data_IF_177240744226
#
_entry.id   IF_177240744226
#
_cell.length_a   1.000
_cell.length_b   1.000
_cell.length_c   1.000
_cell.angle_alpha   90.00
_cell.angle_beta   90.00
_cell.angle_gamma   90.00
#
_symmetry.space_group_name_H-M   'P 1'
#
loop_
_entity.id
_entity.type
_entity.pdbx_description
1 polymer ?
#
# COMPACT_ATOMS: atom_id res chain seq x y z
N UNK A 1 -25.67 28.91 14.84
CA UNK A 1 -25.18 28.68 16.36
C UNK A 1 -24.71 27.29 16.74
N UNK A 2 -25.27 26.45 15.74
CA UNK A 2 -24.70 24.58 16.10
C UNK A 2 -23.19 24.69 14.70
N UNK A 3 -23.30 25.75 13.84
CA UNK A 3 -22.06 25.58 12.96
C UNK A 3 -20.74 26.13 13.55
N UNK A 4 -21.11 27.31 14.97
CA UNK A 4 -20.02 28.17 15.24
C UNK A 4 -19.36 26.93 16.52
N UNK A 5 -20.14 25.98 16.96
CA UNK A 5 -19.62 25.51 17.73
C UNK A 5 -18.96 24.21 17.20
N UNK A 6 -19.52 23.57 15.76
CA UNK A 6 -18.59 22.52 15.55
C UNK A 6 -17.71 22.85 15.04
N UNK A 7 -17.19 24.18 14.29
CA UNK A 7 -15.89 24.86 14.15
C UNK A 7 -14.83 25.08 15.29
N UNK A 8 -15.21 25.31 16.35
CA UNK A 8 -14.78 26.09 17.94
C UNK A 8 -14.12 24.27 17.93
N UNK A 9 -15.47 23.04 18.24
CA UNK A 9 -15.08 22.12 18.65
C UNK A 9 -13.69 21.74 17.23
N UNK A 10 -13.64 21.72 16.63
CA UNK A 10 -12.88 21.06 14.77
C UNK A 10 -11.21 21.96 15.60
N UNK A 11 -11.02 23.24 15.75
CA UNK A 11 -10.05 24.06 16.07
C UNK A 11 -9.09 23.96 17.34
N UNK A 12 -10.39 23.50 18.65
CA UNK A 12 -10.05 23.16 19.59
C UNK A 12 -9.38 21.58 19.58
N UNK A 13 -9.53 20.98 18.97
CA UNK A 13 -9.10 19.45 18.47
C UNK A 13 -8.22 19.32 18.18
N UNK A 14 -8.09 20.66 16.85
CA UNK A 14 -6.78 20.22 15.82
C UNK A 14 -5.67 21.26 16.04
N UNK A 15 -5.93 22.19 17.10
CA UNK A 15 -5.26 23.32 16.88
C UNK A 15 -5.31 24.32 18.83
N UNK A 16 -5.14 23.27 19.91
CA UNK A 16 -5.79 23.89 21.18
C UNK A 16 -5.51 25.50 21.52
N UNK A 17 -3.55 25.17 20.61
CA UNK A 17 -3.14 26.28 21.67
C UNK A 17 -3.23 27.99 20.36
N UNK A 18 -3.67 27.70 19.42
CA UNK A 18 -4.62 28.56 18.72
C UNK A 18 -5.67 29.15 18.60
N UNK A 19 -6.35 27.83 19.51
CA UNK A 19 -7.89 28.40 20.32
C UNK A 19 -7.56 29.10 21.34
N UNK A 20 -6.76 28.69 22.44
CA UNK A 20 -6.80 29.72 23.65
C UNK A 20 -6.36 30.93 22.92
N UNK A 21 -5.36 31.24 21.91
CA UNK A 21 -4.73 32.64 22.10
C UNK A 21 -5.95 33.04 21.34
N UNK A 22 -6.78 33.06 20.17
CA UNK A 22 -7.81 33.49 19.36
C UNK A 22 -8.97 33.77 20.87
N UNK A 23 -9.59 32.79 21.26
CA UNK A 23 -10.22 33.45 22.58
C UNK A 23 -9.49 34.16 23.56
N UNK A 24 -8.23 34.08 23.76
CA UNK A 24 -8.11 35.34 25.08
C UNK A 24 -7.48 36.59 24.18
N UNK A 25 -7.40 36.77 23.00
CA UNK A 25 -7.72 37.83 22.06
C UNK A 25 -8.84 38.94 22.36
N UNK A 26 -9.87 38.09 22.48
CA UNK A 26 -11.25 38.87 22.72
C UNK A 26 -11.52 39.39 21.36
N UNK A 27 -11.22 38.53 20.25
CA UNK A 27 -11.36 39.00 18.70
C UNK A 27 -12.50 38.50 18.36
N UNK A 28 -12.53 37.17 18.88
CA UNK A 28 -13.60 36.15 18.67
C UNK A 28 -14.35 35.84 20.22
N UNK A 29 -15.65 35.78 20.09
CA UNK A 29 -16.15 35.00 21.25
C UNK A 29 -16.09 33.85 20.87
N UNK A 30 -15.45 32.53 21.32
CA UNK A 30 -15.44 31.54 21.43
C UNK A 30 -15.66 30.47 23.27
N UNK A 31 -16.12 29.32 22.67
CA UNK A 31 -16.47 28.56 23.81
C UNK A 31 -15.73 27.87 25.09
N UNK A 32 -15.61 28.52 26.21
CA UNK A 32 -14.74 27.63 27.37
C UNK A 32 -14.13 26.08 26.70
N UNK A 33 -13.13 26.02 26.65
CA UNK A 33 -12.26 24.53 26.25
C UNK A 33 -12.94 23.87 27.28
N UNK A 34 -13.12 23.47 28.60
CA UNK A 34 -13.98 22.63 29.25
C UNK A 34 -15.62 22.30 28.98
N UNK A 35 -16.10 23.52 28.22
CA UNK A 35 -17.59 22.96 27.87
C UNK A 35 -17.53 22.34 26.96
N UNK A 36 -16.19 22.47 25.54
CA UNK A 36 -15.94 21.63 23.94
C UNK A 36 -15.78 20.32 24.90
N UNK A 37 -14.93 20.13 25.68
CA UNK A 37 -14.64 18.73 26.18
C UNK A 37 -15.80 18.45 27.00
N UNK A 38 -16.39 18.70 27.60
CA UNK A 38 -17.69 18.09 28.44
C UNK A 38 -18.87 17.90 27.26
N UNK A 39 -18.94 18.48 26.39
CA UNK A 39 -19.72 18.11 24.61
C UNK A 39 -19.09 16.84 24.03
N UNK A 40 -17.37 17.12 24.04
CA UNK A 40 -17.29 16.14 23.60
C UNK A 40 -16.64 14.78 24.62
N UNK A 41 -17.23 14.42 25.43
CA UNK A 41 -17.12 13.34 26.45
C UNK A 41 -18.71 12.19 26.12
N UNK A 42 -19.81 13.60 25.78
CA UNK A 42 -20.73 13.00 25.71
C UNK A 42 -20.79 12.15 24.23
N UNK A 43 -19.91 12.28 23.20
CA UNK A 43 -20.06 11.81 21.98
C UNK A 43 -19.18 10.50 22.28
N UNK A 44 -19.17 9.62 23.63
CA UNK A 44 -18.11 8.78 23.99
C UNK A 44 -18.46 7.57 23.27
N UNK A 45 -16.78 7.26 22.40
CA UNK A 45 -17.12 6.37 21.49
C UNK A 45 -16.38 5.31 22.16
N UNK A 46 -17.73 4.67 23.00
CA UNK A 46 -17.36 3.44 24.17
C UNK A 46 -17.32 2.18 23.02
N UNK A 47 -16.15 1.58 23.10
CA UNK A 47 -15.58 -0.28 22.63
C UNK A 47 -16.41 -0.14 21.54
N UNK A 48 -15.59 -0.17 20.37
CA UNK A 48 -14.84 -1.45 19.85
C UNK A 48 -15.94 -2.64 19.36
N UNK A 49 -17.27 -2.00 19.22
CA UNK A 49 -18.00 -2.90 18.36
C UNK A 49 -19.06 -1.95 17.22
N UNK A 50 -19.14 -2.10 16.41
CA UNK A 50 -20.05 -0.86 15.70
C UNK A 50 -21.16 -0.47 16.27
N UNK A 51 -21.63 -0.07 17.09
CA UNK A 51 -22.58 0.41 17.72
C UNK A 51 -23.84 1.25 16.88
N UNK A 52 -24.57 1.43 17.61
CA UNK A 52 -25.72 2.20 16.68
C UNK A 52 -25.39 3.44 16.35
N UNK A 53 -25.01 4.46 17.25
CA UNK A 53 -24.30 5.74 16.40
C UNK A 53 -23.50 5.49 15.83
N UNK A 54 -22.29 4.89 15.79
CA UNK A 54 -21.52 4.38 14.73
C UNK A 54 -22.35 3.91 13.22
N UNK A 55 -23.13 3.66 13.46
CA UNK A 55 -23.57 3.15 12.10
C UNK A 55 -24.89 4.17 11.80
N UNK A 56 -25.33 5.30 12.85
CA UNK A 56 -25.84 6.11 12.20
C UNK A 56 -25.02 7.39 11.89
N UNK A 57 -23.89 7.64 12.45
CA UNK A 57 -22.84 8.04 11.37
C UNK A 57 -22.68 8.14 10.15
N UNK A 58 -22.40 6.58 9.48
CA UNK A 58 -21.55 5.97 8.42
C UNK A 58 -22.96 6.51 7.79
N UNK A 59 -24.25 5.99 7.95
CA UNK A 59 -25.44 6.16 7.30
C UNK A 59 -25.58 7.66 7.26
N UNK A 60 -25.38 8.36 7.95
CA UNK A 60 -25.27 9.82 7.73
C UNK A 60 -24.94 10.70 6.91
N UNK A 61 -23.46 9.94 6.79
CA UNK A 61 -22.55 10.22 5.85
C UNK A 61 -22.96 10.02 4.72
N UNK A 62 -23.02 8.61 4.45
CA UNK A 62 -23.71 8.17 3.39
C UNK A 62 -24.45 9.03 2.42
N UNK A 63 -25.55 9.82 3.03
CA UNK A 63 -26.99 10.61 2.97
C UNK A 63 -26.23 11.84 2.00
N UNK A 64 -25.13 11.96 2.21
CA UNK A 64 -24.52 13.35 2.20
C UNK A 64 -23.69 13.26 1.30
N UNK A 65 -23.38 12.11 0.72
CA UNK A 65 -22.12 11.82 -0.29
C UNK A 65 -23.19 11.33 -1.92
N UNK A 66 -22.44 12.09 -3.32
CA UNK A 66 -22.64 11.76 -4.56
C UNK A 66 -22.42 10.06 -4.34
N UNK A 67 -23.49 9.38 -5.54
CA UNK A 67 -22.98 8.05 -6.15
C UNK A 67 -21.85 8.22 -6.22
N UNK A 68 -20.27 8.21 -7.22
CA UNK A 68 -19.45 7.99 -6.91
C UNK A 68 -18.00 8.02 -5.77
N UNK A 69 -18.54 8.92 -5.04
CA UNK A 69 -18.07 8.63 -3.71
C UNK A 69 -18.15 8.08 -2.89
N UNK A 70 -19.30 7.34 -3.10
CA UNK A 70 -19.40 5.66 -2.36
C UNK A 70 -18.90 4.92 -2.92
N UNK A 71 -18.50 4.80 -4.22
CA UNK A 71 -17.29 3.44 -4.91
C UNK A 71 -15.89 3.61 -3.59
N UNK A 72 -15.67 2.93 -3.21
CA UNK A 72 -14.63 3.05 -2.06
C UNK A 72 -13.43 1.94 -2.21
N UNK A 73 -12.20 2.32 -1.59
CA UNK A 73 -11.35 0.94 -1.17
C UNK A 73 -11.53 0.58 0.17
N UNK A 74 -11.72 -0.50 0.85
CA UNK A 74 -11.57 -0.93 2.11
C UNK A 74 -10.10 -1.30 2.33
N UNK A 75 -9.22 -0.36 3.18
CA UNK A 75 -7.81 -0.62 3.66
C UNK A 75 -7.86 -1.55 4.97
N UNK A 76 -6.75 -1.98 5.43
CA UNK A 76 -7.07 -2.89 6.33
C UNK A 76 -4.63 -2.57 6.64
N UNK A 77 -5.17 -2.39 7.86
CA UNK A 77 -3.59 -2.27 8.69
C UNK A 77 -3.36 -2.30 10.26
N UNK A 78 -2.25 -2.54 10.99
CA UNK A 78 -2.81 -2.59 12.72
C UNK A 78 -1.08 -1.31 12.73
N UNK A 79 -1.74 -0.71 13.74
CA UNK A 79 -0.91 0.06 14.55
C UNK A 79 -0.39 -0.66 15.64
N UNK A 80 0.92 -0.20 16.21
CA UNK A 80 1.17 -0.34 17.62
C UNK A 80 1.18 0.55 18.21
N UNK A 81 0.46 0.29 19.44
CA UNK A 81 0.32 1.64 20.67
C UNK A 81 1.24 0.93 21.80
N UNK A 82 1.04 2.26 22.45
CA UNK A 82 2.10 2.34 23.60
C UNK A 82 1.15 1.55 24.59
N UNK A 83 1.02 0.41 25.42
CA UNK A 83 0.75 -0.32 26.01
C UNK A 83 0.54 0.23 27.11
N UNK A 84 -0.87 0.85 27.47
CA UNK A 84 -0.94 1.70 28.89
C UNK A 84 -2.32 1.46 29.17
N UNK A 85 -2.43 0.68 30.53
CA UNK A 85 -3.76 0.85 31.22
C UNK A 85 -4.12 2.39 31.44
N UNK A 86 -4.81 2.65 30.93
CA UNK A 86 -5.63 4.23 31.74
C UNK A 86 -6.95 4.38 32.11
N UNK A 87 -7.17 4.79 33.41
CA UNK A 87 -8.37 4.62 34.06
C UNK A 87 -8.82 6.61 33.84
N UNK A 88 -10.21 6.43 33.29
CA UNK A 88 -10.92 7.45 32.71
C UNK A 88 -11.85 7.73 33.15
N UNK A 89 -12.37 8.64 34.36
CA UNK A 89 -13.53 8.87 35.00
C UNK A 89 -13.94 7.25 35.40
N UNK A 90 -13.65 6.31 35.86
CA UNK A 90 -13.89 4.85 36.40
C UNK A 90 -13.89 4.05 35.56
N UNK A 91 -13.90 4.34 34.53
CA UNK A 91 -13.41 3.33 32.94
C UNK A 91 -11.80 2.82 32.80
N UNK A 92 -11.80 1.72 32.41
CA UNK A 92 -10.58 1.43 32.30
C UNK A 92 -10.54 1.06 30.73
N UNK A 93 -9.65 1.99 30.27
CA UNK A 93 -9.32 2.15 28.95
C UNK A 93 -7.89 1.29 28.31
N UNK A 94 -7.60 1.04 27.26
CA UNK A 94 -6.85 -0.10 27.01
C UNK A 94 -6.35 -1.47 26.86
N UNK A 95 -7.51 -2.41 27.23
CA UNK A 95 -7.53 -3.43 27.49
C UNK A 95 -8.60 -3.93 26.73
N UNK A 96 -8.13 -5.21 26.50
CA UNK A 96 -9.28 -6.33 24.97
C UNK A 96 -10.64 -5.66 25.24
N UNK A 97 -11.16 -6.15 24.51
CA UNK A 97 -13.05 -5.99 24.42
C UNK A 97 -13.58 -7.39 25.40
N UNK A 98 -12.71 -8.05 25.43
CA UNK A 98 -12.93 -9.65 26.10
C UNK A 98 -12.28 -9.79 27.40
N UNK A 99 -11.17 -9.39 27.80
CA UNK A 99 -10.73 -9.19 29.00
C UNK A 99 -9.84 -7.68 29.58
N UNK A 100 -10.04 -7.61 30.70
CA UNK A 100 -10.09 -6.33 31.68
C UNK A 100 -8.28 -6.28 31.92
N UNK A 101 -7.57 -7.47 31.83
CA UNK A 101 -6.43 -7.74 32.65
C UNK A 101 -5.39 -7.17 31.81
N UNK A 102 -5.35 -7.18 30.46
CA UNK A 102 -3.99 -6.91 30.05
C UNK A 102 -4.00 -5.98 29.03
N UNK A 103 -3.11 -5.48 28.83
CA UNK A 103 -2.95 -4.07 28.14
C UNK A 103 -3.21 -4.43 26.61
N UNK A 104 -3.45 -3.48 25.34
CA UNK A 104 -3.55 -4.17 24.13
C UNK A 104 -2.13 -2.78 23.28
N UNK A 105 -1.74 -4.00 22.66
CA UNK A 105 -0.16 -3.65 22.10
C UNK A 105 -0.56 -2.85 20.47
N UNK A 106 -1.59 -3.43 19.86
CA UNK A 106 -2.34 -3.25 18.56
C UNK A 106 -3.75 -2.95 18.34
N UNK A 107 -3.64 -2.19 17.44
CA UNK A 107 -4.98 -1.45 16.88
C UNK A 107 -5.16 -1.90 15.42
N UNK A 108 -6.11 -3.08 15.29
CA UNK A 108 -6.77 -3.15 13.48
C UNK A 108 -7.41 -1.94 13.10
N UNK A 109 -7.14 -1.47 12.21
CA UNK A 109 -7.65 -0.61 11.81
C UNK A 109 -8.55 -0.47 10.13
N UNK A 110 -9.36 -0.13 10.16
CA UNK A 110 -10.15 -0.42 8.94
C UNK A 110 -10.95 1.06 7.99
N UNK A 111 -10.13 1.49 7.07
CA UNK A 111 -10.59 3.08 6.72
C UNK A 111 -11.21 2.76 4.79
N UNK A 112 -12.04 3.73 4.88
CA UNK A 112 -12.18 4.17 3.42
C UNK A 112 -11.86 5.03 2.58
N UNK A 113 -11.39 4.82 1.81
CA UNK A 113 -10.73 5.68 0.42
C UNK A 113 -11.88 5.68 -0.73
N UNK A 114 -12.18 6.61 -0.84
CA UNK A 114 -13.05 7.00 -2.63
C UNK A 114 -12.20 6.88 -3.42
N UNK A 115 -12.58 6.10 -4.73
CA UNK A 115 -11.56 6.12 -5.53
C UNK A 115 -11.50 7.79 -6.75
N UNK A 116 -12.75 7.80 -6.49
CA UNK A 116 -13.26 9.08 -7.56
C UNK A 116 -13.06 10.28 -6.82
N UNK A 117 -13.40 10.34 -5.83
CA UNK A 117 -13.03 11.33 -4.73
C UNK A 117 -11.99 12.04 -3.71
N UNK A 118 -11.67 12.80 -2.71
CA UNK A 118 -11.01 12.91 -1.63
C UNK A 118 -11.81 12.56 -0.44
N UNK A 119 -12.58 11.94 0.05
CA UNK A 119 -13.43 11.44 0.92
C UNK A 119 -12.98 9.99 1.33
N UNK A 120 -12.31 9.81 2.97
CA UNK A 120 -12.34 9.06 3.01
C UNK A 120 -12.45 9.08 4.69
N UNK A 121 -12.02 7.70 5.52
CA UNK A 121 -12.94 7.84 6.82
C UNK A 121 -12.19 6.62 7.61
N UNK A 122 -12.08 6.42 8.74
CA UNK A 122 -11.58 5.43 9.74
C UNK A 122 -12.93 4.65 10.02
N UNK A 123 -13.14 3.73 9.78
CA UNK A 123 -14.46 3.05 9.76
C UNK A 123 -14.01 2.06 10.99
N UNK A 124 -13.16 1.51 11.29
CA UNK A 124 -13.02 0.39 12.28
C UNK A 124 -11.82 0.58 13.02
N UNK A 125 -12.21 0.65 14.46
CA UNK A 125 -10.64 0.35 15.30
C UNK A 125 -10.84 -0.47 16.34
N UNK A 126 -10.23 -1.22 16.14
CA UNK A 126 -10.55 -2.58 17.18
C UNK A 126 -9.10 -3.10 17.89
N UNK A 127 -8.95 -2.63 18.98
CA UNK A 127 -7.89 -2.97 19.58
C UNK A 127 -8.17 -4.46 19.81
N UNK A 128 -6.36 -5.28 19.71
CA UNK A 128 -6.16 -6.53 19.20
C UNK A 128 -4.63 -6.43 20.45
N UNK A 129 -4.90 -7.93 20.06
CA UNK A 129 -3.81 -8.63 21.02
C UNK A 129 -3.76 -9.88 20.01
N UNK A 130 -2.40 -10.42 19.38
CA UNK A 130 -2.38 -11.49 18.77
C UNK A 130 -3.56 -11.72 17.82
N UNK A 131 -3.61 -11.10 17.03
CA UNK A 131 -4.62 -11.36 16.11
C UNK A 131 -4.75 -12.26 15.39
N UNK A 132 -5.45 -13.43 15.73
CA UNK A 132 -5.69 -14.60 14.54
C UNK A 132 -6.38 -14.42 13.14
N UNK A 133 -6.11 -15.09 12.06
CA UNK A 133 -7.01 -14.86 10.38
C UNK A 133 -8.05 -14.75 10.39
N UNK A 134 -8.51 -15.97 11.37
CA UNK A 134 -10.47 -16.29 11.46
C UNK A 134 -11.11 -15.07 12.01
N UNK A 135 -10.40 -14.84 12.82
CA UNK A 135 -11.16 -13.07 13.94
C UNK A 135 -10.55 -11.69 13.01
N UNK A 136 -9.51 -11.60 12.18
CA UNK A 136 -9.22 -10.39 10.99
C UNK A 136 -10.76 -10.80 10.29
N UNK A 137 -11.10 -11.96 9.97
CA UNK A 137 -11.72 -12.81 8.51
C UNK A 137 -13.26 -11.94 8.95
N UNK A 138 -13.59 -12.13 10.37
CA UNK A 138 -15.02 -11.86 11.49
C UNK A 138 -15.42 -10.19 10.98
N UNK A 139 -13.81 -9.52 11.63
CA UNK A 139 -14.02 -7.75 11.62
C UNK A 139 -14.05 -7.34 10.11
N UNK A 140 -13.97 -8.26 9.33
CA UNK A 140 -13.74 -7.87 7.91
C UNK A 140 -15.24 -7.96 7.38
N UNK A 141 -15.75 -9.31 7.54
CA UNK A 141 -16.88 -9.30 7.11
C UNK A 141 -18.06 -8.31 7.68
N UNK A 142 -17.91 -8.33 9.07
CA UNK A 142 -18.71 -7.19 9.56
C UNK A 142 -18.38 -5.84 9.17
N UNK A 143 -17.57 -5.33 8.83
CA UNK A 143 -17.43 -3.95 8.21
C UNK A 143 -17.70 -3.96 6.79
N UNK A 144 -17.47 -4.86 5.79
CA UNK A 144 -18.55 -5.23 4.93
C UNK A 144 -19.58 -5.06 4.74
N UNK A 145 -20.29 -5.95 5.68
CA UNK A 145 -21.60 -5.83 6.19
C UNK A 145 -22.64 -4.19 6.01
N UNK A 146 -21.49 -4.02 7.22
CA UNK A 146 -22.02 -2.18 7.53
C UNK A 146 -22.40 -1.67 6.53
N UNK A 147 -21.01 -1.12 5.74
CA UNK A 147 -20.62 -0.05 4.70
C UNK A 147 -21.63 -0.54 3.31
N UNK A 148 -21.63 -1.84 2.84
CA UNK A 148 -22.52 -2.37 1.98
C UNK A 148 -23.96 -1.89 2.46
N UNK A 149 -24.52 -2.33 3.66
CA UNK A 149 -25.62 -2.09 3.81
C UNK A 149 -26.28 -0.57 4.69
N UNK A 150 -25.07 0.49 4.04
CA UNK A 150 -25.05 1.96 4.59
C UNK A 150 -24.96 2.39 3.31
N UNK A 151 -24.62 1.92 1.80
CA UNK A 151 -24.81 2.24 0.47
C UNK A 151 -23.44 2.33 0.03
N UNK A 152 -22.40 2.32 0.72
CA UNK A 152 -20.81 2.25 0.03
C UNK A 152 -21.09 0.73 -1.08
N UNK A 153 -20.11 0.92 -1.91
CA UNK A 153 -19.81 -0.11 -3.11
C UNK A 153 -17.97 -0.09 -2.77
N UNK A 154 -17.94 -1.44 -2.48
CA UNK A 154 -16.42 -1.54 -1.83
C UNK A 154 -16.12 -2.43 -3.32
N UNK A 155 -15.18 -1.88 -3.83
CA UNK A 155 -14.65 -2.24 -4.92
C UNK A 155 -13.43 -3.45 -4.87
N UNK A 156 -12.36 -2.67 -3.76
CA UNK A 156 -11.74 -3.47 -3.62
C UNK A 156 -11.00 -3.68 -2.00
N UNK A 157 -10.22 -5.01 -0.95
CA UNK A 157 -9.59 -4.40 0.00
C UNK A 157 -8.15 -4.76 -0.24
N UNK A 158 -7.66 -3.91 0.53
CA UNK A 158 -6.00 -3.60 0.83
C UNK A 158 -5.24 -3.92 1.87
N UNK A 159 -4.21 -4.72 1.86
CA UNK A 159 -3.66 -5.05 3.35
C UNK A 159 -2.18 -5.58 2.58
N UNK A 160 -1.13 -5.59 4.12
CA UNK A 160 0.29 -5.99 3.72
C UNK A 160 0.29 -6.97 3.82
N UNK A 161 1.32 -7.54 2.82
CA UNK A 161 1.68 -8.78 2.68
C UNK A 161 2.40 -9.66 4.32
N UNK A 162 1.38 -9.96 5.20
CA UNK A 162 1.78 -10.69 6.48
C UNK A 162 1.26 -12.00 6.25
N UNK A 163 1.23 -12.81 7.34
CA UNK A 163 1.10 -14.15 7.07
C UNK A 163 -0.87 -14.08 7.68
N UNK A 164 -1.18 -13.42 8.34
CA UNK A 164 -2.20 -13.01 9.05
C UNK A 164 -3.41 -12.87 7.67
N UNK A 165 -3.02 -11.80 7.43
CA UNK A 165 -3.46 -10.71 5.92
C UNK A 165 -3.79 -11.71 4.73
N UNK A 166 -2.51 -12.73 4.49
CA UNK A 166 -2.71 -13.68 3.84
C UNK A 166 -3.67 -14.47 3.95
N UNK A 167 -3.51 -15.46 4.85
CA UNK A 167 -4.46 -16.55 4.98
C UNK A 167 -5.67 -15.49 5.30
N UNK A 168 -6.47 -14.94 5.95
CA UNK A 168 -7.53 -14.08 6.04
C UNK A 168 -8.12 -13.68 4.37
N UNK A 169 -7.25 -13.22 3.55
CA UNK A 169 -7.89 -13.06 1.90
C UNK A 169 -7.94 -14.90 1.39
N UNK A 170 -7.53 -15.89 1.61
CA UNK A 170 -7.69 -17.25 1.22
C UNK A 170 -8.87 -17.61 2.39
N UNK A 171 -9.55 -17.17 3.30
CA UNK A 171 -10.62 -17.57 3.98
C UNK A 171 -11.33 -17.17 3.36
N UNK A 172 -11.61 -15.99 3.13
CA UNK A 172 -12.43 -14.41 2.33
C UNK A 172 -12.94 -15.57 0.99
N UNK A 173 -12.20 -16.17 -0.12
CA UNK A 173 -12.06 -17.55 -0.98
C UNK A 173 -12.05 -18.62 -0.97
N UNK A 174 -12.62 -19.28 0.28
CA UNK A 174 -13.39 -20.27 1.25
C UNK A 174 -11.76 -21.38 0.79
N UNK A 175 -10.59 -20.67 0.99
CA UNK A 175 -9.48 -21.60 1.30
C UNK A 175 -8.57 -21.69 0.30
N UNK A 176 -8.90 -21.00 -0.66
CA UNK A 176 -7.87 -20.89 -2.45
C UNK A 176 -7.89 -19.34 -2.70
N UNK A 177 -6.76 -18.25 -2.85
CA UNK A 177 -6.76 -17.35 -3.03
C UNK A 177 -7.20 -17.14 -4.50
N UNK A 178 -8.07 -16.57 -4.31
CA UNK A 178 -8.37 -15.42 -5.59
C UNK A 178 -8.52 -14.37 -5.99
N UNK A 179 -8.11 -13.61 -7.06
CA UNK A 179 -8.07 -12.50 -7.34
C UNK A 179 -9.27 -11.41 -7.02
N UNK A 180 -10.24 -12.00 -6.58
CA UNK A 180 -11.80 -11.35 -6.45
C UNK A 180 -13.08 -12.20 -5.28
N UNK A 181 -13.69 -11.71 -5.03
CA UNK A 181 -15.10 -12.43 -4.74
C UNK A 181 -16.10 -11.58 -4.98
N UNK A 182 -17.34 -12.28 -4.91
CA UNK A 182 -18.37 -11.91 -4.91
C UNK A 182 -18.81 -10.69 -2.89
N UNK A 183 -19.09 -9.56 -3.03
CA UNK A 183 -19.64 -8.90 -2.16
C UNK A 183 -20.76 -9.91 -1.32
N UNK A 184 -20.41 -10.18 -0.21
CA UNK A 184 -21.03 -11.23 0.57
C UNK A 184 -22.39 -10.79 0.48
N UNK A 185 -23.17 -9.16 0.87
CA UNK A 185 -24.03 -8.79 0.83
C UNK A 185 -24.31 -8.36 0.13
N UNK A 186 -23.83 -8.30 -1.17
CA UNK A 186 -24.66 -7.26 -2.65
C UNK A 186 -23.38 -8.54 -3.61
N UNK A 187 -24.39 -9.19 -4.13
CA UNK A 187 -24.04 -10.44 -4.78
C UNK A 187 -23.98 -9.79 -6.61
N UNK A 188 -23.97 -8.99 -6.81
CA UNK A 188 -24.05 -7.72 -8.31
C UNK A 188 -22.63 -7.55 -8.24
N UNK A 189 -21.74 -7.10 -7.22
CA UNK A 189 -20.83 -6.47 -7.19
C UNK A 189 -19.21 -7.78 -7.00
N UNK A 190 -18.38 -6.81 -7.50
CA UNK A 190 -17.34 -7.59 -7.05
C UNK A 190 -15.81 -7.33 -6.03
N UNK A 191 -15.73 -7.82 -5.31
CA UNK A 191 -14.30 -7.08 -4.21
C UNK A 191 -13.27 -7.62 -4.51
N UNK A 192 -12.26 -7.06 -5.00
CA UNK A 192 -10.85 -7.63 -5.81
C UNK A 192 -10.34 -7.47 -4.52
N UNK A 193 -9.19 -8.23 -4.13
CA UNK A 193 -8.28 -8.35 -3.48
C UNK A 193 -6.67 -8.06 -3.62
N UNK A 194 -6.17 -6.68 -2.72
CA UNK A 194 -4.83 -6.56 -3.15
C UNK A 194 -4.22 -6.55 -2.34
N UNK A 195 -2.93 -6.65 -2.28
CA UNK A 195 -1.81 -6.39 -1.64
C UNK A 195 -1.23 -5.14 -1.82
N UNK A 196 -0.69 -4.72 -0.69
CA UNK A 196 -0.19 -2.69 -1.28
C UNK A 196 1.01 -2.71 -1.73
N UNK A 197 0.88 -1.89 -2.70
CA UNK A 197 2.05 -1.93 -3.91
C UNK A 197 2.84 -1.52 -2.93
N UNK A 198 2.79 -0.63 -2.22
CA UNK A 198 3.91 0.40 -1.56
C UNK A 198 4.43 -0.64 -0.91
N UNK A 199 4.13 -1.76 -0.14
CA UNK A 199 4.70 -3.05 0.89
C UNK A 199 5.64 -3.61 -0.27
N UNK A 200 4.69 -4.05 -1.31
CA UNK A 200 5.37 -5.36 -2.20
C UNK A 200 6.77 -4.17 -3.00
N UNK A 201 7.06 -3.30 -3.32
CA UNK A 201 7.78 -2.04 -3.33
C UNK A 201 8.91 -2.23 -2.48
N UNK A 202 8.81 -1.87 -1.31
CA UNK A 202 9.79 -2.20 -0.15
C UNK A 202 10.22 -3.36 -0.08
N UNK A 203 9.59 -4.77 -0.30
CA UNK A 203 10.07 -5.81 -0.40
C UNK A 203 10.69 -6.36 -0.97
N UNK A 204 10.70 -6.16 -2.35
CA UNK A 204 11.45 -6.29 -3.49
C UNK A 204 12.97 -5.67 -3.17
N UNK A 205 13.08 -4.72 -2.80
CA UNK A 205 14.53 -3.78 -2.52
C UNK A 205 14.96 -4.35 -1.03
N UNK A 206 14.07 -5.04 -0.52
CA UNK A 206 14.50 -5.59 1.11
C UNK A 206 14.94 -7.08 0.43
N UNK A 207 14.59 -7.92 0.05
CA UNK A 207 14.79 -9.08 -0.84
C UNK A 207 16.27 -8.95 -1.81
N UNK A 208 16.21 -7.79 -2.26
CA UNK A 208 17.55 -7.76 -3.25
C UNK A 208 18.76 -7.48 -2.45
N UNK A 209 18.49 -6.53 -1.03
CA UNK A 209 19.48 -5.77 0.01
C UNK A 209 20.07 -7.27 1.20
N UNK A 210 19.35 -8.08 1.18
CA UNK A 210 19.05 -8.85 1.87
C UNK A 210 19.45 -10.61 1.14
N UNK A 211 20.37 -10.13 0.13
CA UNK A 211 20.94 -11.46 -0.76
C UNK A 211 22.37 -12.03 0.04
N UNK A 212 22.33 -13.35 0.53
CA UNK A 212 23.25 -13.42 0.68
C UNK A 212 25.05 -13.43 0.39
N UNK A 213 25.25 -13.74 -1.05
CA UNK A 213 26.00 -13.72 -1.56
C UNK A 213 26.80 -11.68 -1.30
N UNK A 214 28.55 -11.74 -1.47
CA UNK A 214 28.95 -10.49 -1.12
C UNK A 214 28.64 -9.69 -1.70
N UNK A 215 27.86 -9.70 -3.27
CA UNK A 215 27.83 -8.58 -4.16
C UNK A 215 26.05 -8.14 -4.11
N UNK A 216 25.29 -9.16 -3.08
CA UNK A 216 23.77 -9.29 -3.09
C UNK A 216 23.03 -8.94 -4.75
N UNK A 217 23.12 -10.70 -5.30
CA UNK A 217 22.98 -10.37 -6.26
C UNK A 217 21.45 -11.46 -6.66
N UNK A 218 20.84 -10.56 -7.76
CA UNK A 218 19.57 -11.65 -8.45
C UNK A 218 19.71 -12.04 -9.25
N UNK A 219 19.30 -13.27 -9.53
CA UNK A 219 19.74 -13.77 -10.72
C UNK A 219 18.05 -14.06 -11.41
N UNK A 220 18.28 -13.62 -12.52
CA UNK A 220 16.93 -13.34 -12.91
C UNK A 220 16.67 -13.32 -14.61
N UNK A 221 15.70 -13.96 -15.37
CA UNK A 221 15.55 -14.09 -16.90
C UNK A 221 16.30 -12.90 -17.55
N UNK A 222 16.54 -12.56 -19.08
CA UNK A 222 17.02 -11.53 -19.95
C UNK A 222 15.34 -10.90 -20.25
N UNK A 223 15.60 -9.80 -19.54
CA UNK A 223 14.39 -8.36 -20.16
C UNK A 223 14.50 -8.24 -21.03
N UNK A 224 13.73 -8.56 -22.16
CA UNK A 224 13.05 -8.30 -23.57
C UNK A 224 12.19 -6.69 -23.45
N UNK A 225 12.86 -5.90 -22.96
CA UNK A 225 12.28 -4.15 -23.14
C UNK A 225 11.71 -3.56 -24.24
N UNK A 226 11.78 -4.44 -25.52
CA UNK A 226 11.03 -4.13 -27.09
C UNK A 226 9.62 -5.08 -27.10
N UNK A 227 9.81 -5.73 -26.01
CA UNK A 227 8.47 -6.91 -26.22
C UNK A 227 7.57 -5.89 -25.15
N UNK A 228 8.06 -5.20 -24.14
CA UNK A 228 6.97 -5.09 -22.84
C UNK A 228 6.07 -4.41 -23.01
N UNK A 229 6.28 -3.41 -24.26
CA UNK A 229 4.39 -2.82 -24.60
C UNK A 229 3.92 -2.79 -25.69
N UNK A 230 4.40 -4.03 -26.44
CA UNK A 230 4.11 -4.27 -27.91
C UNK A 230 3.72 -6.01 -27.98
N UNK A 231 2.20 -5.84 -27.81
CA UNK A 231 1.43 -7.14 -28.49
C UNK A 231 1.78 -7.45 -29.90
N UNK A 232 2.52 -8.73 -30.17
CA UNK A 232 2.75 -9.05 -31.54
C UNK A 232 4.00 -8.98 -32.19
N UNK A 233 5.12 -9.47 -31.54
CA UNK A 233 6.28 -9.41 -32.29
C UNK A 233 6.44 -10.91 -31.71
N UNK A 234 6.39 -12.01 -31.95
CA UNK A 234 6.90 -13.42 -31.82
C UNK A 234 8.58 -13.13 -32.24
N UNK A 235 9.31 -12.72 -31.03
CA UNK A 235 10.93 -13.15 -31.58
C UNK A 235 10.71 -14.78 -31.56
N UNK A 236 10.99 -15.48 -32.13
CA UNK A 236 11.71 -17.21 -32.04
C UNK A 236 12.51 -16.95 -31.42
N UNK A 237 12.69 -18.01 -29.92
CA UNK A 237 13.64 -18.53 -29.35
C UNK A 237 15.38 -17.65 -29.42
N UNK A 238 15.26 -16.94 -28.10
CA UNK A 238 16.55 -16.96 -27.72
C UNK A 238 16.23 -17.72 -25.86
N UNK A 239 17.12 -19.00 -25.82
CA UNK A 239 16.73 -19.63 -24.85
C UNK A 239 17.75 -19.02 -23.38
N UNK A 240 16.74 -18.79 -22.54
CA UNK A 240 17.28 -19.10 -20.96
C UNK A 240 18.64 -18.27 -20.69
N UNK A 241 18.63 -17.04 -21.18
CA UNK A 241 19.91 -16.15 -21.26
C UNK A 241 19.63 -15.35 -19.23
N UNK A 242 20.30 -16.38 -18.44
CA UNK A 242 20.17 -15.45 -16.78
C UNK A 242 21.03 -14.15 -16.96
N UNK A 243 20.59 -13.28 -16.52
CA UNK A 243 21.08 -11.99 -16.34
C UNK A 243 21.13 -11.66 -14.33
N UNK A 244 22.46 -11.17 -14.08
CA UNK A 244 22.84 -10.65 -12.88
C UNK A 244 22.09 -9.36 -12.33
N UNK A 245 21.57 -8.75 -11.41
CA UNK A 245 21.35 -7.27 -10.72
C UNK A 245 22.22 -7.55 -9.30
N UNK A 246 23.28 -6.77 -9.15
CA UNK A 246 23.84 -6.17 -7.73
C UNK A 246 24.07 -4.91 -7.19
N UNK A 247 23.92 -5.23 -5.86
CA UNK A 247 24.03 -3.81 -5.07
C UNK A 247 24.64 -3.60 -5.13
N UNK A 248 26.14 -4.26 -4.90
CA UNK A 248 27.73 -3.81 -5.24
C UNK A 248 27.63 -2.78 -6.62
N UNK A 249 27.13 -2.97 -7.58
CA UNK A 249 27.41 -1.57 -8.43
C UNK A 249 26.87 -0.47 -8.45
N UNK A 250 25.46 -0.63 -7.68
CA UNK A 250 25.09 1.15 -7.22
C UNK A 250 26.28 1.40 -5.79
N UNK A 251 26.86 0.26 -5.41
CA UNK A 251 27.56 0.51 -4.31
C UNK A 251 28.66 1.41 -4.49
N UNK A 252 29.38 0.96 -5.26
CA UNK A 252 30.59 1.15 -6.67
C UNK A 252 30.43 2.56 -7.33
N UNK A 253 28.81 2.85 -7.96
CA UNK A 253 28.79 4.00 -8.27
C UNK A 253 28.76 4.84 -7.31
N UNK A 254 28.06 4.85 -6.07
CA UNK A 254 28.31 5.97 -5.06
C UNK A 254 29.57 5.90 -4.21
N UNK A 255 30.30 5.43 -4.44
CA UNK A 255 31.48 5.05 -3.50
C UNK A 255 32.66 6.10 -4.69
N UNK A 256 32.29 5.93 -6.21
CA UNK A 256 33.51 6.56 -7.03
C UNK A 256 32.78 8.59 -7.17
N UNK A 257 31.86 8.73 -6.68
CA UNK A 257 31.33 10.08 -6.76
C UNK A 257 30.84 10.43 -5.15
N UNK A 258 30.81 10.08 -3.89
CA UNK A 258 30.67 10.43 -2.91
C UNK A 258 31.53 11.63 -2.41
N UNK A 259 32.74 11.62 -2.58
CA UNK A 259 33.36 12.72 -2.78
C UNK A 259 33.82 13.88 -3.22
N UNK A 260 32.98 13.82 -4.92
CA UNK A 260 32.52 14.42 -5.95
C UNK A 260 31.19 15.75 -5.62
N UNK A 261 31.50 16.89 -5.68
CA UNK A 261 30.98 17.93 -5.40
C UNK A 261 29.14 17.76 -6.41
N UNK A 262 29.87 17.55 -8.08
CA UNK A 262 29.01 17.47 -8.91
C UNK A 262 28.59 15.77 -8.73
N UNK A 263 27.19 15.43 -8.69
CA UNK A 263 27.13 13.76 -8.70
C UNK A 263 26.20 13.40 -10.19
N UNK A 264 26.52 12.31 -10.35
CA UNK A 264 25.43 11.79 -11.61
C UNK A 264 24.11 10.83 -10.72
N UNK A 265 24.51 10.50 -9.94
CA UNK A 265 23.59 9.94 -9.25
C UNK A 265 22.93 10.45 -7.58
N UNK A 266 23.19 12.03 -7.51
CA UNK A 266 22.94 12.19 -6.32
C UNK A 266 21.34 11.63 -5.44
N UNK A 267 21.22 10.55 -5.81
CA UNK A 267 19.66 10.19 -5.12
C UNK A 267 20.25 9.26 -3.88
N UNK A 268 21.69 8.49 -4.71
CA UNK A 268 22.12 7.39 -3.71
C UNK A 268 22.64 8.02 -2.38
N UNK A 269 22.68 7.67 -1.65
CA UNK A 269 23.42 7.78 0.00
C UNK A 269 23.43 6.76 0.62
N UNK A 270 24.24 6.72 1.66
CA UNK A 270 24.69 5.46 1.93
C UNK A 270 23.01 5.11 3.08
N UNK A 271 22.22 5.87 3.13
CA UNK A 271 21.07 5.31 3.86
C UNK A 271 20.07 4.65 3.27
N UNK A 272 20.03 4.87 1.87
CA UNK A 272 20.00 3.77 0.46
C UNK A 272 20.24 2.20 0.12
N UNK A 273 21.89 2.64 0.11
CA UNK A 273 22.40 1.15 -0.06
C UNK A 273 22.66 0.29 1.43
N UNK A 274 22.39 0.75 2.71
CA UNK A 274 22.89 0.17 3.82
C UNK A 274 21.85 0.79 5.26
N UNK A 275 20.38 0.57 4.45
CA UNK A 275 19.44 1.09 5.49
C UNK A 275 18.85 0.06 6.67
N UNK A 276 19.11 0.77 7.72
CA UNK A 276 18.62 0.33 9.02
C UNK A 276 17.04 -0.33 9.13
N UNK A 277 17.12 -1.29 10.23
CA UNK A 277 15.61 -2.23 10.39
C UNK A 277 14.65 -0.99 10.28
N UNK A 278 14.30 0.10 11.01
CA UNK A 278 14.00 1.58 10.66
C UNK A 278 13.48 2.21 9.07
N UNK A 279 14.55 2.07 8.82
CA UNK A 279 14.83 2.85 7.12
C UNK A 279 14.67 1.96 6.37
N UNK A 280 14.26 0.79 6.33
CA UNK A 280 13.49 -0.43 5.45
C UNK A 280 12.21 -0.35 5.24
N UNK A 281 11.84 0.44 6.38
CA UNK A 281 10.48 0.88 6.42
C UNK A 281 9.48 1.85 5.67
N UNK A 282 11.08 2.75 5.41
CA UNK A 282 10.85 4.18 4.43
C UNK A 282 10.75 3.88 2.81
N UNK A 283 9.59 3.90 2.43
CA UNK A 283 9.53 4.38 1.18
C UNK A 283 10.11 5.06 0.09
N UNK A 284 10.84 5.85 0.57
CA UNK A 284 11.23 7.51 -0.37
C UNK A 284 12.92 6.56 -0.24
N UNK A 285 13.17 6.14 0.32
CA UNK A 285 14.73 5.14 0.49
C UNK A 285 14.78 4.36 -0.92
N UNK A 286 13.33 3.76 -0.85
CA UNK A 286 13.32 2.91 -1.73
C UNK A 286 13.25 3.53 -3.58
N UNK A 287 12.44 4.38 -3.09
CA UNK A 287 11.96 5.26 -4.61
C UNK A 287 13.81 5.61 -5.16
N UNK A 288 14.50 6.65 -3.91
CA UNK A 288 15.93 7.11 -4.51
C UNK A 288 16.85 5.91 -4.69
N UNK A 289 16.52 4.38 -4.48
CA UNK A 289 17.23 3.32 -4.78
C UNK A 289 17.26 3.40 -6.47
N UNK A 290 15.58 3.21 -6.45
CA UNK A 290 15.21 2.85 -8.47
C UNK A 290 14.86 4.23 -8.84
N UNK A 291 15.47 4.85 -8.29
CA UNK A 291 15.68 6.24 -9.39
C UNK A 291 15.79 6.82 -10.92
N UNK A 292 15.93 7.01 -11.50
CA UNK A 292 15.84 6.92 -12.97
C UNK A 292 17.45 7.65 -13.02
N UNK A 293 18.04 8.42 -12.10
CA UNK A 293 19.32 9.18 -12.39
C UNK A 293 20.47 7.95 -12.15
N UNK A 294 19.67 7.50 -11.55
CA UNK A 294 21.15 6.10 -10.60
C UNK A 294 21.28 5.25 -11.96
N UNK A 295 20.10 5.33 -12.59
CA UNK A 295 19.75 4.32 -14.02
C UNK A 295 20.84 4.56 -15.13
N UNK A 296 20.66 6.42 -15.28
CA UNK A 296 21.16 7.22 -16.22
C UNK A 296 22.84 6.84 -16.34
N UNK A 297 22.84 6.99 -14.83
CA UNK A 297 24.85 7.11 -14.36
C UNK A 297 25.12 5.92 -14.43
N UNK A 298 24.70 4.69 -14.36
CA UNK A 298 25.22 3.89 -14.42
C UNK A 298 25.33 3.38 -15.99
N UNK A 299 24.51 3.52 -17.02
CA UNK A 299 24.63 3.51 -18.29
C UNK A 299 25.52 4.53 -19.26
N UNK A 300 25.92 5.85 -18.40
CA UNK A 300 26.74 6.53 -18.99
C UNK A 300 28.67 6.14 -18.24
N UNK A 301 28.30 5.48 -17.34
CA UNK A 301 29.63 4.74 -16.61
C UNK A 301 29.72 3.11 -17.26
N UNK A 302 29.05 2.83 -18.19
CA UNK A 302 29.00 1.50 -19.17
C UNK A 302 28.91 0.40 -17.44
N UNK A 303 27.89 0.50 -16.99
CA UNK A 303 27.93 -0.64 -15.75
C UNK A 303 26.82 -1.71 -16.26
N UNK A 304 27.05 -2.29 -15.46
CA UNK A 304 26.71 -4.03 -15.64
C UNK A 304 25.31 -3.98 -16.53
N UNK A 305 24.78 -4.43 -17.06
CA UNK A 305 23.70 -4.45 -18.11
C UNK A 305 22.76 -5.37 -17.27
N UNK A 306 22.95 -6.47 -16.45
CA UNK A 306 21.84 -6.40 -15.37
C UNK A 306 20.99 -5.86 -14.76
N UNK A 307 21.53 -5.11 -13.48
CA UNK A 307 21.48 -4.14 -12.91
C UNK A 307 20.63 -3.03 -13.53
N UNK A 308 21.02 -2.45 -14.63
CA UNK A 308 20.50 -1.80 -15.91
C UNK A 308 18.92 -1.78 -15.88
N UNK A 309 18.80 -3.09 -16.34
CA UNK A 309 17.71 -3.66 -16.88
C UNK A 309 16.87 -3.93 -15.55
N UNK A 310 17.03 -4.07 -14.19
CA UNK A 310 16.18 -5.14 -13.39
C UNK A 310 15.91 -3.03 -12.51
N UNK A 311 16.47 -2.71 -13.07
CA UNK A 311 16.20 -1.30 -12.24
C UNK A 311 15.38 -0.57 -13.08
N UNK A 312 15.76 -0.76 -14.46
CA UNK A 312 14.34 -0.24 -15.48
C UNK A 312 12.80 -0.95 -15.39
N UNK A 313 13.07 -2.41 -15.44
CA UNK A 313 11.80 -3.21 -14.99
C UNK A 313 11.19 -2.89 -13.78
N UNK A 314 11.39 -2.73 -12.51
CA UNK A 314 10.90 -2.48 -11.33
C UNK A 314 10.59 -0.85 -11.58
N UNK A 315 11.43 0.14 -11.61
CA UNK A 315 11.02 1.54 -11.78
C UNK A 315 9.63 1.94 -13.10
N UNK A 316 9.59 1.01 -13.91
CA UNK A 316 8.36 1.05 -14.74
C UNK A 316 7.23 0.24 -14.13
N UNK A 317 6.99 -0.57 -13.35
CA UNK A 317 6.02 -1.27 -12.63
C UNK A 317 6.01 -0.58 -11.80
N UNK A 318 6.65 0.48 -10.62
CA UNK A 318 6.23 1.25 -10.05
C UNK A 318 5.59 2.64 -9.90
N UNK A 319 6.06 3.52 -11.44
CA UNK A 319 5.51 4.47 -11.86
C UNK A 319 3.90 4.01 -12.34
N UNK A 320 3.64 2.65 -13.30
CA UNK A 320 2.61 2.52 -13.36
C UNK A 320 1.05 2.43 -12.11
N UNK A 321 2.16 1.57 -10.89
CA UNK A 321 1.08 1.53 -10.01
C UNK A 321 1.00 2.79 -8.79
N UNK A 322 1.99 3.47 -8.94
CA UNK A 322 1.67 4.68 -8.44
C UNK A 322 1.22 6.36 -9.09
N UNK A 323 0.70 5.80 -10.06
CA UNK A 323 0.49 7.17 -11.00
C UNK A 323 -1.33 7.40 -9.97
N UNK A 324 -0.62 8.58 -9.53
CA UNK A 324 -2.17 8.94 -8.74
C UNK A 324 -2.67 10.46 -9.21
N UNK A 325 -2.22 10.87 -10.36
CA UNK A 325 -3.32 12.03 -11.04
C UNK A 325 -3.12 11.89 -12.30
N UNK A 326 -4.14 12.47 -12.59
CA UNK A 326 -4.66 12.71 -14.31
C UNK A 326 -3.32 13.34 -15.23
N UNK A 327 -2.51 14.33 -14.37
CA UNK A 327 -1.27 15.09 -15.12
C UNK A 327 -0.08 15.10 -14.51
N UNK A 328 0.09 14.31 -13.96
CA UNK A 328 1.47 13.81 -13.24
C UNK A 328 2.18 12.95 -14.41
N UNK A 329 1.68 11.95 -15.20
CA UNK A 329 2.98 11.86 -16.44
C UNK A 329 2.91 13.13 -17.30
N UNK A 330 2.25 13.70 -17.89
CA UNK A 330 2.45 14.84 -18.23
C UNK A 330 3.51 15.76 -18.16
N UNK A 331 3.23 16.05 -16.78
CA UNK A 331 4.27 16.81 -16.32
C UNK A 331 5.49 16.69 -16.27
N UNK A 332 6.09 15.37 -15.96
CA UNK A 332 6.99 14.51 -15.98
C UNK A 332 7.63 13.59 -17.30
N UNK A 333 6.74 14.10 -18.59
CA UNK A 333 7.14 13.73 -19.68
C UNK A 333 7.15 12.23 -19.90
N UNK A 334 6.21 11.19 -19.30
CA UNK A 334 6.76 9.74 -18.66
C UNK A 334 5.42 9.38 -18.97
N UNK A 335 5.16 8.12 -20.10
CA UNK A 335 4.02 7.43 -20.44
C UNK A 335 3.47 6.40 -19.58
N UNK A 336 4.71 5.84 -18.71
CA UNK A 336 3.86 4.99 -17.67
C UNK A 336 3.49 5.31 -16.68
N UNK A 337 3.47 6.85 -16.27
CA UNK A 337 3.12 7.43 -15.20
C UNK A 337 1.44 8.37 -15.72
N UNK A 338 0.90 8.10 -17.12
CA UNK A 338 -0.04 8.46 -16.99
C UNK A 338 -1.16 7.68 -16.40
N UNK A 339 -1.98 7.43 -16.63
CA UNK A 339 -3.59 7.18 -16.50
C UNK A 339 -3.92 6.15 -17.09
N UNK A 340 -4.17 4.67 -16.93
CA UNK A 340 -4.66 3.95 -18.03
C UNK A 340 -6.23 4.41 -18.22
N UNK A 341 -6.05 4.08 -19.13
CA UNK A 341 -7.52 4.93 -20.31
C UNK A 341 -8.18 3.96 -20.88
N UNK A 342 -8.07 2.57 -21.06
CA UNK A 342 -8.60 2.02 -21.79
C UNK A 342 -7.68 0.14 -21.29
N UNK A 343 -8.51 -0.65 -22.11
CA UNK A 343 -8.31 -2.05 -22.08
C UNK A 343 -7.10 -2.57 -22.83
N UNK A 344 -7.01 -2.01 -23.73
CA UNK A 344 -5.66 -2.42 -24.68
C UNK A 344 -4.71 -1.39 -24.12
N UNK A 345 -4.44 -0.61 -23.25
CA UNK A 345 -3.58 0.37 -22.78
C UNK A 345 -2.03 -0.17 -22.80
N UNK A 346 -0.89 -0.16 -23.13
CA UNK A 346 -0.04 -0.51 -23.26
C UNK A 346 1.24 -0.91 -21.65
N UNK A 347 0.15 -0.15 -20.82
CA UNK A 347 0.65 -0.57 -19.09
C UNK A 347 0.11 -1.82 -18.80
N UNK A 348 -1.26 -2.30 -19.19
CA UNK A 348 -1.63 -3.56 -19.09
C UNK A 348 -0.82 -4.50 -20.15
N UNK A 349 -0.38 -4.56 -20.93
CA UNK A 349 0.68 -5.51 -21.53
C UNK A 349 1.70 -5.49 -20.96
N UNK A 350 2.28 -4.28 -20.50
CA UNK A 350 3.50 -4.38 -19.56
C UNK A 350 3.30 -5.19 -18.01
N UNK A 351 2.13 -5.15 -18.10
CA UNK A 351 1.76 -6.24 -16.27
C UNK A 351 2.02 -7.67 -16.95
N UNK A 352 0.93 -7.91 -18.02
CA UNK A 352 1.40 -9.59 -18.81
C UNK A 352 2.52 -10.23 -18.60
N UNK A 353 3.15 -9.08 -19.64
CA UNK A 353 4.33 -9.34 -19.51
C UNK A 353 5.35 -9.79 -18.59
N UNK A 354 4.97 -8.72 -17.74
CA UNK A 354 5.66 -8.79 -16.41
C UNK A 354 5.44 -9.92 -16.00
N UNK A 355 3.97 -10.32 -15.96
CA UNK A 355 3.54 -11.68 -15.04
C UNK A 355 4.44 -12.89 -15.70
N UNK A 356 4.20 -13.00 -16.93
CA UNK A 356 5.66 -14.11 -18.07
C UNK A 356 7.05 -14.24 -17.40
N UNK A 357 7.02 -13.11 -16.73
CA UNK A 357 8.30 -12.92 -16.74
C UNK A 357 9.32 -13.24 -15.05
N UNK A 358 7.94 -12.70 -14.41
CA UNK A 358 7.89 -13.35 -12.85
C UNK A 358 7.75 -14.99 -13.09
N UNK A 359 7.21 -15.68 -13.62
CA UNK A 359 6.94 -16.96 -13.65
C UNK A 359 8.06 -17.65 -14.05
N UNK A 360 8.57 -16.91 -15.05
CA UNK A 360 10.08 -17.34 -16.14
C UNK A 360 11.24 -17.50 -14.44
N UNK A 361 11.00 -16.08 -13.83
CA UNK A 361 12.19 -15.86 -12.81
C UNK A 361 11.71 -16.91 -11.41
N UNK A 362 10.59 -17.19 -11.18
CA UNK A 362 10.82 -18.68 -10.27
C UNK A 362 10.73 -20.22 -10.65
N UNK A 363 10.81 -20.02 -11.46
CA UNK A 363 11.14 -21.68 -12.35
C UNK A 363 12.68 -21.57 -12.91
N UNK A 364 13.22 -20.39 -12.53
CA UNK A 364 14.71 -20.74 -12.75
C UNK A 364 15.59 -21.72 -12.03
N UNK A 365 16.20 -23.03 -11.95
CA UNK A 365 16.76 -23.60 -11.30
C UNK A 365 18.12 -22.84 -11.38
N UNK A 366 17.94 -22.38 -9.83
CA UNK A 366 19.65 -22.10 -9.13
C UNK A 366 20.37 -23.17 -8.31
N UNK A 367 20.96 -24.07 -8.96
CA UNK A 367 21.63 -25.14 -8.62
C UNK A 367 22.98 -24.03 -8.24
N UNK A 368 23.32 -24.39 -6.98
CA UNK A 368 24.33 -23.86 -6.39
C UNK A 368 25.45 -25.17 -6.54
N UNK A 369 26.63 -25.49 -6.75
CA UNK A 369 27.65 -26.17 -7.12
C UNK A 369 27.98 -26.37 -5.95
N UNK A 370 27.87 -25.53 -4.46
CA UNK A 370 28.19 -25.76 -3.44
C UNK A 370 27.60 -26.52 -2.53
N UNK A 371 27.06 -27.75 -2.19
CA UNK A 371 26.13 -28.03 -0.90
C UNK A 371 26.56 -27.49 -0.05
N UNK A 372 25.37 -26.72 1.07
CA UNK A 372 25.20 -26.65 2.14
C UNK A 372 23.74 -26.88 2.37
N UNK A 373 22.90 -27.31 2.74
CA UNK A 373 21.62 -27.53 2.97
C UNK A 373 20.37 -27.12 3.54
N UNK A 374 21.17 -25.48 3.27
CA UNK A 374 19.87 -24.64 3.58
C UNK A 374 19.40 -24.45 2.02
N UNK A 375 18.09 -24.60 2.02
CA UNK A 375 16.68 -24.51 0.82
C UNK A 375 16.72 -23.08 0.54
N UNK A 376 17.43 -22.14 0.90
CA UNK A 376 17.63 -20.58 0.96
C UNK A 376 17.27 -20.50 -0.70
N UNK A 377 16.03 -20.00 -1.20
CA UNK A 377 16.30 -19.38 -2.84
C UNK A 377 16.95 -18.01 -3.22
N UNK A 378 18.30 -18.50 -2.90
CA UNK A 378 19.27 -17.43 -3.43
C UNK A 378 18.93 -16.98 -5.06
N UNK A 379 19.53 -15.53 -5.00
CA UNK A 379 19.21 -14.93 -6.36
C UNK A 379 18.03 -14.89 -6.67
N UNK A 380 17.11 -14.72 -5.71
CA UNK A 380 15.47 -14.73 -6.34
C UNK A 380 14.66 -13.97 -4.90
N UNK A 381 13.89 -13.20 -5.68
CA UNK A 381 12.66 -13.06 -4.70
C UNK A 381 12.26 -14.30 -3.43
N UNK A 382 11.77 -14.07 -2.16
CA UNK A 382 11.16 -14.67 -1.37
C UNK A 382 9.83 -15.11 -1.87
N UNK A 383 9.35 -16.70 -1.66
CA UNK A 383 7.84 -16.98 -2.00
C UNK A 383 6.86 -16.63 -1.17
N UNK A 384 6.83 -15.56 -0.40
CA UNK A 384 6.13 -14.46 -0.34
C UNK A 384 5.80 -12.89 -0.92
N UNK A 385 6.85 -12.93 -1.13
CA UNK A 385 7.09 -11.05 -1.88
C UNK A 385 6.87 -11.47 -3.68
N UNK A 386 7.01 -13.28 -4.08
CA UNK A 386 6.60 -13.06 -5.57
C UNK A 386 5.43 -13.20 -5.57
N UNK A 387 4.88 -14.19 -4.91
CA UNK A 387 3.45 -14.58 -4.64
C UNK A 387 2.43 -13.52 -4.68
N UNK A 388 2.45 -12.30 -4.00
CA UNK A 388 2.17 -11.40 -3.05
C UNK A 388 2.08 -10.72 -4.65
N UNK A 389 3.63 -10.02 -5.21
CA UNK A 389 3.65 -9.56 -6.18
C UNK A 389 2.93 -10.15 -7.59
N UNK A 390 2.38 -11.19 -7.58
CA UNK A 390 2.49 -11.99 -8.92
C UNK A 390 0.28 -12.38 -8.78
N UNK A 391 0.28 -12.12 -7.20
CA UNK A 391 -0.98 -12.07 -6.99
C UNK A 391 -1.89 -10.68 -7.40
N UNK A 392 -0.87 -9.63 -6.69
CA UNK A 392 -1.73 -8.14 -7.08
C UNK A 392 -1.01 -7.61 -8.57
N UNK A 393 -0.63 -7.81 -9.32
CA UNK A 393 -0.59 -7.99 -11.02
C UNK A 393 -2.09 -8.35 -11.59
N UNK A 394 -2.34 -9.75 -11.18
CA UNK A 394 -2.92 -10.42 -11.82
C UNK A 394 -5.03 -10.15 -11.23
N UNK A 395 -4.63 -9.75 -10.02
CA UNK A 395 -5.67 -8.90 -9.36
C UNK A 395 -6.04 -7.29 -9.80
N UNK A 396 -5.06 -6.92 -10.27
CA UNK A 396 -4.46 -5.70 -11.21
C UNK A 396 -5.88 -5.47 -12.58
N UNK A 397 -4.87 -6.57 -12.70
CA UNK A 397 -5.40 -6.70 -14.55
C UNK A 397 -7.31 -6.79 -14.17
N UNK A 398 -7.33 -7.85 -13.26
CA UNK A 398 -8.95 -8.25 -13.29
C UNK A 398 -9.99 -6.98 -13.13
N UNK A 399 -9.35 -6.25 -12.21
CA UNK A 399 -10.15 -5.13 -11.43
C UNK A 399 -9.90 -3.85 -12.67
N UNK A 400 -8.89 -3.80 -13.36
CA UNK A 400 -8.96 -2.90 -14.57
C UNK A 400 -9.97 -2.92 -15.51
N UNK A 401 -10.07 -4.51 -16.10
CA UNK A 401 -11.11 -5.19 -16.69
C UNK A 401 -12.61 -4.96 -16.13
N UNK A 402 -13.00 -5.12 -14.90
CA UNK A 402 -14.31 -4.55 -14.21
C UNK A 402 -14.32 -3.04 -14.07
N UNK A 403 -13.37 -2.21 -14.22
CA UNK A 403 -13.74 -0.67 -13.66
C UNK A 403 -14.14 -0.28 -15.32
N UNK A 404 -13.35 -0.61 -16.20
CA UNK A 404 -13.72 -0.38 -17.88
C UNK A 404 -14.73 -0.84 -18.16
N UNK A 405 -15.57 -2.18 -18.13
CA UNK A 405 -16.03 -2.32 -19.14
C UNK A 405 -17.86 -3.04 -17.83
N UNK A 406 -17.61 -3.19 -16.71
CA UNK A 406 -18.86 -3.24 -15.53
C UNK A 406 -18.83 -1.42 -15.02
N UNK A 407 -18.21 -0.91 -14.36
CA UNK A 407 -18.15 0.15 -13.20
C UNK A 407 -18.26 1.26 -15.10
N UNK A 408 -17.53 1.35 -16.16
CA UNK A 408 -17.47 2.34 -17.25
C UNK A 408 -16.80 3.70 -16.90
N UNK A 409 -16.00 3.21 -16.01
CA UNK A 409 -14.47 4.13 -15.54
C UNK A 409 -14.26 4.92 -17.02
N UNK A 410 -13.86 6.24 -17.05
CA UNK A 410 -12.99 6.68 -18.25
C UNK A 410 -11.58 6.68 -18.26
N UNK A 411 -10.66 6.57 -17.04
CA UNK A 411 -9.53 6.16 -16.76
C UNK A 411 -9.75 5.67 -15.60
N UNK A 412 -8.38 4.79 -15.09
CA UNK A 412 -7.99 4.33 -14.00
C UNK A 412 -6.56 5.17 -13.20
N UNK A 413 -6.47 5.50 -12.02
CA UNK A 413 -5.11 5.71 -11.52
C UNK A 413 -4.91 4.84 -10.30
N UNK A 414 -3.82 3.68 -10.66
CA UNK A 414 -3.41 2.71 -9.70
C UNK A 414 -2.92 2.95 -8.60
N UNK A 415 -2.36 4.66 -8.46
CA UNK A 415 -1.88 4.97 -6.73
C UNK A 415 -2.78 5.20 -6.29
N UNK A 416 -4.44 5.43 -6.38
CA UNK A 416 -5.69 5.12 -5.60
C UNK A 416 -5.64 3.72 -4.84
N UNK A 417 -5.28 2.69 -5.09
CA UNK A 417 -4.93 1.43 -4.71
C UNK A 417 -4.06 1.19 -3.96
N UNK A 418 -3.87 1.92 -2.71
CA UNK A 418 -2.64 1.92 -2.02
C UNK A 418 -2.82 1.85 -0.50
N UNK A 419 -2.51 1.57 0.42
CA UNK A 419 -2.72 1.63 2.08
C UNK A 419 -2.18 3.19 2.91
N UNK A 420 -1.18 4.04 1.37
CA UNK A 420 -0.86 5.27 1.93
C UNK A 420 -1.70 6.40 2.99
N UNK A 421 -3.09 6.45 2.32
CA UNK A 421 -3.87 6.89 3.05
C UNK A 421 -4.51 6.64 4.30
N UNK A 422 -3.89 5.35 4.73
CA UNK A 422 -4.31 4.86 5.95
C UNK A 422 -2.83 4.74 6.89
N UNK A 423 -1.85 5.00 6.34
CA UNK A 423 -0.41 5.30 6.84
C UNK A 423 -0.14 6.92 7.44
N UNK A 424 -0.47 8.01 6.46
CA UNK A 424 -0.68 9.11 6.84
C UNK A 424 -2.05 9.66 7.97
N UNK A 425 -2.67 8.58 8.14
CA UNK A 425 -3.66 8.85 9.50
C UNK A 425 -2.91 8.56 10.81
N UNK A 426 -1.94 7.17 10.32
CA UNK A 426 -1.36 6.85 11.47
C UNK A 426 -0.02 8.25 12.29
N UNK A 427 0.94 8.32 11.78
CA UNK A 427 1.50 9.75 11.40
C UNK A 427 1.10 10.99 11.38
#
# INVERSE_FOLDING_TARGET
>A
MADTLIWACALQTTFPGAYIRLRNSDVLTLPHPQYIRKLMNKLSLENTNMKNDHLAYIKNKTACLDEKELIVNLLIDEICINSKITNKGGKMEGSRCNDNKEAVITMQVFMITSILSNNKDVVGLYPVKNLESDQLLELTLNIIKVLTGSGYNIITIISGNNQINRRMFELLCEGQLQTSIKNPYNLENRIFLLFDSVHLFKCIRNNWINQIDNKQTFVFPQVNFCNLGKSNQVSNESEHIKVCACISDLKELYNSEKNKLVKLAPALSFKVLYPSCIERQNVNLCVKLFDEKNITALKLSNGPHGTIQFLELISCWWKIMNCRTLYGGIHKRDEYMKPIINIQDEKLDFFKNFLKWLNKWDQLGIKDESQSETKERHGKLSQETHFALTHSIKAVLDLCHYLFNVLKFGYILLGKFQTDGLEARFG
#
